data_IF_242881259473
#
_entry.id   IF_242881259473
#
_cell.length_a   1.000
_cell.length_b   1.000
_cell.length_c   1.000
_cell.angle_alpha   90.00
_cell.angle_beta   90.00
_cell.angle_gamma   90.00
#
_symmetry.space_group_name_H-M   'P 1'
#
loop_
_entity.id
_entity.type
_entity.pdbx_description
1 polymer ?
#
# COMPACT_ATOMS: atom_id res chain seq x y z
N UNK A 1 17.84 25.16 7.58
CA UNK A 1 17.24 24.23 7.46
C UNK A 1 16.12 23.87 6.58
N UNK A 2 16.02 23.30 5.50
CA UNK A 2 14.21 23.55 4.97
C UNK A 2 13.69 22.10 5.18
N UNK A 3 12.37 21.73 5.39
CA UNK A 3 11.89 21.34 6.14
C UNK A 3 10.70 20.78 4.89
N UNK A 4 10.66 19.79 4.22
CA UNK A 4 9.33 19.76 3.21
C UNK A 4 8.28 19.07 4.06
N UNK A 5 7.38 19.53 3.93
CA UNK A 5 5.97 18.48 4.44
C UNK A 5 4.92 18.80 3.75
N UNK A 6 3.48 18.19 3.75
CA UNK A 6 2.43 18.23 3.17
C UNK A 6 2.01 17.13 2.26
N UNK A 7 0.78 16.77 1.53
CA UNK A 7 0.17 16.02 1.19
C UNK A 7 1.48 15.89 -0.09
N UNK A 8 1.20 14.16 -0.50
CA UNK A 8 2.27 13.68 -1.34
C UNK A 8 1.30 14.09 -2.82
N UNK A 9 2.54 15.18 -3.62
CA UNK A 9 1.55 14.90 -4.94
C UNK A 9 1.55 13.56 -6.16
N UNK A 10 0.93 12.88 -5.55
CA UNK A 10 0.57 11.67 -6.20
C UNK A 10 0.46 11.75 -7.55
N UNK A 11 0.25 12.17 -8.44
CA UNK A 11 -0.39 13.04 -9.72
C UNK A 11 1.28 12.71 -10.72
N UNK A 12 2.11 13.77 -9.95
CA UNK A 12 3.78 14.07 -10.11
C UNK A 12 4.64 12.71 -10.26
N UNK A 13 3.92 12.01 -9.72
CA UNK A 13 5.15 10.16 -9.42
C UNK A 13 3.90 9.04 -10.11
N UNK A 14 3.23 8.97 -10.39
CA UNK A 14 2.40 8.06 -10.75
C UNK A 14 2.55 7.41 -12.04
N UNK A 15 3.30 8.25 -12.96
CA UNK A 15 3.71 7.70 -14.06
C UNK A 15 4.91 7.70 -14.11
N UNK A 16 6.19 7.94 -13.76
CA UNK A 16 7.36 6.86 -13.64
C UNK A 16 6.91 6.10 -12.78
N UNK A 17 6.32 6.60 -11.82
CA UNK A 17 6.30 4.58 -10.92
C UNK A 17 6.02 3.57 -11.28
N UNK A 18 4.67 3.75 -12.12
CA UNK A 18 3.49 2.85 -12.79
C UNK A 18 4.67 2.25 -13.89
N UNK A 19 5.87 2.89 -14.22
CA UNK A 19 6.26 2.78 -15.96
C UNK A 19 7.72 1.29 -15.11
N UNK A 20 7.89 1.73 -13.99
CA UNK A 20 9.08 1.10 -13.90
C UNK A 20 8.35 -0.33 -12.79
N UNK A 21 7.72 -0.33 -12.51
CA UNK A 21 6.68 -1.49 -12.38
C UNK A 21 6.75 -2.79 -13.66
N UNK A 22 5.97 -1.62 -14.66
CA UNK A 22 5.60 -2.42 -15.45
C UNK A 22 7.08 -2.86 -15.86
N UNK A 23 7.99 -1.96 -16.32
CA UNK A 23 9.45 -2.80 -16.36
C UNK A 23 10.10 -4.15 -15.57
N UNK A 24 9.56 -4.04 -14.71
CA UNK A 24 9.79 -5.40 -13.60
C UNK A 24 10.89 -4.29 -12.40
N UNK A 25 11.36 -3.26 -12.80
CA UNK A 25 12.02 -2.44 -12.01
C UNK A 25 11.40 -2.67 -10.28
N UNK A 26 10.48 -2.36 -10.13
CA UNK A 26 10.15 -2.18 -8.67
C UNK A 26 9.16 -3.69 -8.93
N UNK A 27 8.88 -4.51 -7.76
CA UNK A 27 7.52 -5.37 -7.38
C UNK A 27 6.95 -4.83 -6.23
N UNK A 28 6.16 -3.68 -6.34
CA UNK A 28 5.07 -3.62 -5.33
C UNK A 28 4.39 -4.61 -4.35
N UNK A 29 4.13 -6.26 -4.79
CA UNK A 29 3.64 -6.77 -4.45
C UNK A 29 3.85 -7.40 -3.18
N UNK A 30 5.02 -7.68 -3.24
CA UNK A 30 6.08 -8.12 -2.12
C UNK A 30 5.70 -7.42 -0.05
N UNK A 31 5.61 -6.35 -0.47
CA UNK A 31 4.65 -5.74 0.70
C UNK A 31 3.45 -6.11 1.07
N UNK A 32 2.54 -6.68 0.68
CA UNK A 32 1.43 -7.24 0.42
C UNK A 32 1.10 -8.41 1.52
N UNK A 33 1.02 -8.27 2.60
CA UNK A 33 0.77 -9.54 3.66
C UNK A 33 -0.55 -9.65 3.53
N UNK A 34 -1.58 -9.73 3.41
CA UNK A 34 -3.27 -9.70 3.25
C UNK A 34 -3.96 -9.62 2.29
N UNK A 35 -5.18 -10.28 1.54
CA UNK A 35 -5.73 -10.43 0.77
C UNK A 35 -7.01 -10.70 1.33
N UNK A 36 -8.39 -9.71 1.31
CA UNK A 36 -9.45 -9.83 1.84
C UNK A 36 -10.40 -9.58 1.15
N UNK A 37 -11.43 -10.13 1.05
CA UNK A 37 -13.11 -9.41 0.47
C UNK A 37 -13.11 -8.48 1.62
N UNK A 38 -14.20 -7.64 0.77
CA UNK A 38 -14.40 -6.01 0.93
C UNK A 38 -15.49 -6.30 2.55
N UNK A 39 -16.65 -7.29 2.67
CA UNK A 39 -17.18 -7.90 4.19
C UNK A 39 -16.16 -7.91 5.29
N UNK A 40 -15.06 -8.57 4.70
CA UNK A 40 -14.00 -8.85 5.82
C UNK A 40 -13.20 -7.40 5.97
N UNK A 41 -13.60 -6.27 5.44
CA UNK A 41 -12.95 -5.10 6.32
C UNK A 41 -12.29 -4.57 7.14
N UNK A 42 -14.02 -4.56 8.10
CA UNK A 42 -13.35 -5.02 10.10
C UNK A 42 -12.44 -5.28 10.51
N UNK A 43 -12.26 -6.49 10.31
CA UNK A 43 -11.12 -7.42 10.55
C UNK A 43 -10.09 -6.94 9.81
N UNK A 44 -9.99 -6.84 8.55
CA UNK A 44 -8.74 -5.99 7.69
C UNK A 44 -7.88 -4.77 8.61
N UNK A 45 -8.61 -4.21 9.39
CA UNK A 45 -8.42 -3.06 10.34
C UNK A 45 -7.71 -3.06 11.82
N UNK A 46 -8.67 -4.01 12.10
CA UNK A 46 -8.27 -4.90 13.31
C UNK A 46 -6.80 -5.09 13.31
N UNK A 47 -6.47 -6.30 12.38
CA UNK A 47 -4.81 -6.91 12.19
C UNK A 47 -4.16 -5.50 12.17
N UNK A 48 -4.59 -4.45 11.23
CA UNK A 48 -3.58 -4.12 10.26
C UNK A 48 -3.07 -3.15 11.70
N UNK A 49 -4.34 -2.37 12.54
CA UNK A 49 -4.10 -1.29 13.96
C UNK A 49 -3.66 -1.77 15.04
N UNK A 50 -3.23 -3.35 15.02
CA UNK A 50 -2.90 -3.99 16.60
C UNK A 50 -1.95 -4.67 16.27
N UNK A 51 -1.17 -4.71 15.18
CA UNK A 51 0.02 -5.03 14.41
C UNK A 51 -0.07 -6.67 14.35
N UNK A 52 -1.32 -7.37 14.10
CA UNK A 52 -1.36 -8.41 14.14
C UNK A 52 -0.83 -9.52 13.12
N UNK A 53 -0.82 -10.61 13.11
CA UNK A 53 -0.66 -11.67 11.80
C UNK A 53 0.82 -10.98 11.18
N UNK A 54 1.90 -10.40 11.35
CA UNK A 54 2.68 -9.50 10.76
C UNK A 54 2.26 -8.66 9.59
N UNK A 55 1.10 -8.08 9.72
CA UNK A 55 0.13 -7.51 8.99
C UNK A 55 1.10 -6.63 8.97
N UNK A 56 1.79 -5.99 7.29
CA UNK A 56 2.69 -5.40 6.60
C UNK A 56 1.50 -4.41 5.54
N UNK A 57 0.31 -4.73 4.95
CA UNK A 57 -0.12 -4.40 3.74
C UNK A 57 -1.69 -5.58 3.91
N UNK A 58 -3.08 -4.67 3.86
CA UNK A 58 -3.91 -5.39 3.22
C UNK A 58 -4.72 -4.97 2.08
N UNK A 59 -5.05 -5.66 1.06
CA UNK A 59 -5.76 -5.39 -0.26
C UNK A 59 -7.01 -6.18 -0.09
N UNK A 60 -8.07 -4.77 -0.15
CA UNK A 60 -9.19 -5.33 -0.04
C UNK A 60 -10.30 -5.59 -1.21
N UNK A 61 -10.53 -7.00 -1.77
CA UNK A 61 -10.94 -7.33 -3.03
C UNK A 61 -12.62 -7.36 -2.78
N UNK A 62 -13.73 -6.15 -3.85
CA UNK A 62 -14.98 -6.46 -4.05
C UNK A 62 -15.00 -7.67 -4.08
#
# INVERSE_FOLDING_TARGET
MTIKTGQCHVQRYMRPLLDRIRKGDIDPTVIISHHLALDEAPHGYEIFKHKQDNCTKVILKP
#
